data_IF_726809557695
#
_entry.id   IF_726809557695
#
_cell.length_a   1.000
_cell.length_b   1.000
_cell.length_c   1.000
_cell.angle_alpha   90.00
_cell.angle_beta   90.00
_cell.angle_gamma   90.00
#
_symmetry.space_group_name_H-M   'P 1'
#
loop_
_entity.id
_entity.type
_entity.pdbx_description
1 polymer ?
#
# COMPACT_ATOMS: atom_id res chain seq x y z
N UNK A 1 -21.77 24.49 15.86
CA UNK A 1 -23.07 24.90 16.88
C UNK A 1 -23.90 23.52 16.91
N UNK A 2 -23.45 22.99 18.74
CA UNK A 2 -23.77 22.37 19.07
C UNK A 2 -25.09 21.97 19.19
N UNK A 3 -26.11 21.73 19.58
CA UNK A 3 -27.46 21.07 20.37
C UNK A 3 -27.77 19.92 20.56
N UNK A 4 -27.39 19.94 22.11
CA UNK A 4 -27.73 18.22 22.60
C UNK A 4 -29.12 17.81 23.07
N UNK A 5 -29.27 16.51 23.10
CA UNK A 5 -30.33 15.68 23.88
C UNK A 5 -31.46 16.42 23.73
N UNK A 6 -32.67 15.38 23.85
CA UNK A 6 -33.45 14.98 24.65
C UNK A 6 -33.60 13.49 24.99
N UNK A 7 -33.38 12.99 26.36
CA UNK A 7 -33.32 11.85 27.05
C UNK A 7 -34.81 11.73 27.63
N UNK A 8 -36.08 10.81 27.50
CA UNK A 8 -36.92 10.83 28.54
C UNK A 8 -38.24 9.46 27.53
N UNK A 9 -37.95 7.95 28.39
CA UNK A 9 -38.28 7.83 30.36
C UNK A 9 -38.87 6.46 30.14
N UNK A 10 -38.35 6.16 31.09
CA UNK A 10 -38.90 4.63 31.04
C UNK A 10 -40.28 4.46 32.01
N UNK A 11 -41.09 3.33 31.65
CA UNK A 11 -41.85 2.61 32.58
C UNK A 11 -41.77 1.24 33.30
N UNK A 12 -41.58 1.77 34.80
CA UNK A 12 -41.38 0.78 35.36
C UNK A 12 -42.62 -0.56 35.42
N UNK A 13 -43.05 -1.11 35.27
CA UNK A 13 -44.03 -2.23 35.93
C UNK A 13 -43.38 -3.00 36.52
N UNK A 14 -43.73 -3.82 37.72
CA UNK A 14 -43.52 -4.39 39.25
C UNK A 14 -43.59 -6.30 38.42
N UNK A 15 -43.06 -6.97 39.69
CA UNK A 15 -42.78 -8.05 39.92
C UNK A 15 -43.76 -9.36 39.52
N UNK A 16 -43.42 -10.02 39.59
CA UNK A 16 -43.88 -11.50 38.88
C UNK A 16 -42.49 -12.40 39.41
N UNK A 17 -42.62 -12.99 41.11
CA UNK A 17 -42.10 -14.20 42.06
C UNK A 17 -42.02 -15.11 41.32
N UNK A 18 -41.55 -16.26 40.55
CA UNK A 18 -41.64 -17.47 40.90
C UNK A 18 -40.29 -18.32 40.84
N UNK A 19 -40.26 -18.63 41.96
CA UNK A 19 -38.91 -19.62 42.76
C UNK A 19 -39.50 -21.16 42.04
N UNK A 20 -38.25 -21.13 40.83
CA UNK A 20 -37.74 -22.83 40.47
C UNK A 20 -37.00 -22.88 40.88
N UNK A 21 -36.37 -23.78 41.94
CA UNK A 21 -35.54 -24.48 42.20
C UNK A 21 -34.97 -25.36 41.49
N UNK A 22 -34.66 -25.09 40.24
CA UNK A 22 -33.78 -26.32 39.24
C UNK A 22 -32.36 -26.36 39.37
N UNK A 23 -31.53 -27.08 40.32
CA UNK A 23 -30.31 -27.26 40.08
C UNK A 23 -30.10 -27.20 38.51
N UNK A 24 -29.16 -26.06 37.89
CA UNK A 24 -29.01 -25.91 36.39
C UNK A 24 -27.68 -25.84 36.57
N UNK A 25 -27.20 -27.11 36.30
CA UNK A 25 -25.77 -27.57 35.70
C UNK A 25 -25.22 -26.44 34.86
N UNK A 26 -25.01 -25.33 35.52
CA UNK A 26 -23.89 -23.85 35.00
C UNK A 26 -23.00 -24.59 34.04
N UNK A 27 -23.33 -24.84 32.42
CA UNK A 27 -22.27 -24.95 31.86
C UNK A 27 -21.88 -23.63 31.54
N UNK A 28 -20.47 -23.05 31.60
CA UNK A 28 -20.17 -21.93 31.73
C UNK A 28 -19.75 -22.43 29.89
N UNK A 29 -20.33 -21.33 29.24
CA UNK A 29 -20.47 -21.15 28.01
C UNK A 29 -19.14 -19.85 27.97
N UNK A 30 -17.80 -20.35 27.79
CA UNK A 30 -17.11 -19.89 27.19
C UNK A 30 -17.48 -19.09 26.26
N UNK A 31 -18.07 -17.39 26.48
CA UNK A 31 -18.28 -16.00 25.46
C UNK A 31 -17.06 -16.06 24.72
N UNK A 32 -16.15 -16.69 23.71
CA UNK A 32 -15.74 -16.11 23.01
C UNK A 32 -16.15 -14.97 22.50
N UNK A 33 -15.86 -13.36 23.26
CA UNK A 33 -15.80 -12.59 22.73
C UNK A 33 -15.37 -12.45 20.91
N UNK A 34 -15.66 -12.48 19.82
CA UNK A 34 -14.92 -12.07 18.66
C UNK A 34 -14.76 -10.75 18.95
N UNK A 35 -13.77 -10.75 19.12
CA UNK A 35 -12.92 -9.30 18.99
C UNK A 35 -12.87 -8.84 17.58
N UNK A 36 -13.63 -7.91 17.47
CA UNK A 36 -13.77 -7.28 15.96
C UNK A 36 -12.32 -7.11 15.74
N UNK A 37 -12.41 -7.28 14.44
CA UNK A 37 -10.82 -7.76 14.22
C UNK A 37 -10.05 -6.14 14.48
N UNK A 38 -9.11 -6.37 15.52
CA UNK A 38 -8.25 -5.39 14.87
C UNK A 38 -8.01 -5.10 13.58
N UNK A 39 -7.87 -3.90 13.17
CA UNK A 39 -7.69 -3.64 12.08
C UNK A 39 -5.81 -3.77 11.54
N UNK A 40 -5.19 -3.76 12.98
CA UNK A 40 -3.74 -4.20 12.90
C UNK A 40 -2.84 -3.11 11.92
N UNK A 41 -1.58 -3.37 11.63
CA UNK A 41 -1.15 -2.34 11.02
C UNK A 41 -1.46 -2.65 9.39
N UNK A 42 -0.68 -1.81 8.67
CA UNK A 42 -0.98 -1.72 7.05
C UNK A 42 0.52 -1.03 6.77
N UNK A 43 1.32 -2.18 5.78
CA UNK A 43 2.53 -1.73 5.28
C UNK A 43 2.29 -1.51 3.60
N UNK A 44 2.77 -0.71 3.32
CA UNK A 44 2.35 -0.09 1.80
C UNK A 44 4.35 -0.23 0.95
N UNK A 45 4.43 -0.86 0.44
CA UNK A 45 5.57 -0.87 -0.66
C UNK A 45 5.38 -0.45 -2.21
N UNK A 46 6.55 0.13 -2.67
CA UNK A 46 6.00 0.55 -4.12
C UNK A 46 7.08 1.56 -4.86
N UNK A 47 6.37 1.81 -5.82
CA UNK A 47 7.20 3.15 -7.13
C UNK A 47 6.48 4.35 -6.58
N UNK A 48 6.58 5.43 -7.75
CA UNK A 48 5.53 6.59 -7.43
C UNK A 48 3.86 6.22 -7.35
N UNK A 49 3.49 5.18 -8.15
CA UNK A 49 1.93 5.05 -7.46
C UNK A 49 1.57 4.39 -6.36
N UNK A 50 2.19 4.43 -5.66
CA UNK A 50 2.34 4.29 -3.89
C UNK A 50 2.65 5.34 -3.18
N UNK A 51 3.72 6.22 -3.64
CA UNK A 51 3.60 7.21 -3.16
C UNK A 51 3.35 8.60 -3.70
N UNK A 52 2.38 8.49 -4.64
CA UNK A 52 1.99 9.68 -5.29
C UNK A 52 2.30 11.09 -4.96
N UNK A 53 3.17 11.70 -4.83
CA UNK A 53 3.71 12.86 -4.49
C UNK A 53 3.33 13.89 -5.41
N UNK A 54 3.13 15.23 -5.12
CA UNK A 54 2.95 16.04 -6.28
C UNK A 54 3.87 16.79 -6.38
N UNK A 55 4.08 17.27 -7.88
CA UNK A 55 5.41 17.75 -8.31
C UNK A 55 6.36 18.75 -7.66
N UNK A 56 5.45 19.68 -6.81
CA UNK A 56 5.94 20.65 -5.69
C UNK A 56 6.78 19.74 -4.53
N UNK A 57 6.34 18.75 -4.12
CA UNK A 57 6.89 17.74 -2.86
C UNK A 57 8.00 17.02 -3.72
N UNK A 58 8.18 16.37 -4.78
CA UNK A 58 9.47 15.51 -5.58
C UNK A 58 10.20 16.71 -5.28
N UNK A 59 10.50 18.47 -5.99
CA UNK A 59 11.05 19.38 -6.05
C UNK A 59 11.80 19.69 -4.92
N UNK A 60 10.56 19.75 -3.62
CA UNK A 60 11.01 20.39 -2.17
C UNK A 60 12.62 18.93 -1.68
N UNK A 61 11.92 17.37 -2.17
CA UNK A 61 12.72 16.57 -1.48
C UNK A 61 14.38 16.71 -2.18
N UNK A 62 14.15 17.46 -3.67
CA UNK A 62 15.19 17.03 -4.51
C UNK A 62 16.44 18.54 -4.16
N UNK A 63 15.75 19.13 -3.46
CA UNK A 63 16.26 20.30 -3.45
C UNK A 63 15.64 21.25 -1.98
N UNK A 64 16.44 21.20 -0.97
CA UNK A 64 16.18 21.65 0.78
C UNK A 64 15.89 23.19 0.64
N UNK A 65 16.70 24.30 -0.14
CA UNK A 65 16.24 25.32 -0.61
C UNK A 65 14.69 25.97 -1.15
N UNK A 66 14.23 24.70 -1.62
CA UNK A 66 12.59 24.65 -2.04
C UNK A 66 11.82 24.20 -1.13
N UNK A 67 11.80 23.47 -0.42
CA UNK A 67 11.53 22.82 0.94
C UNK A 67 11.15 24.36 1.86
N UNK A 68 11.89 26.03 1.97
CA UNK A 68 11.65 26.20 2.77
C UNK A 68 10.81 27.49 1.87
N UNK A 69 10.43 26.99 0.34
CA UNK A 69 9.67 28.29 -0.15
C UNK A 69 7.88 28.00 -0.04
N UNK A 70 8.41 26.42 -0.19
CA UNK A 70 7.05 25.81 -0.38
C UNK A 70 6.51 25.29 1.01
N UNK A 71 5.26 24.96 1.24
CA UNK A 71 5.17 24.58 2.61
C UNK A 71 4.91 23.27 2.26
N UNK A 72 5.81 22.01 2.25
CA UNK A 72 5.86 20.30 2.10
C UNK A 72 6.29 20.25 3.47
N UNK A 73 5.47 18.87 3.61
CA UNK A 73 6.21 17.81 4.64
C UNK A 73 7.43 17.99 4.78
N UNK A 74 8.33 18.44 5.67
CA UNK A 74 9.67 17.42 5.75
C UNK A 74 9.73 16.30 5.26
N UNK A 75 10.26 15.41 4.66
CA UNK A 75 10.90 14.16 4.08
C UNK A 75 11.66 13.66 5.42
N UNK A 76 11.23 12.66 6.45
CA UNK A 76 12.52 12.37 6.89
C UNK A 76 13.39 11.23 6.25
N UNK A 77 14.71 11.52 7.07
CA UNK A 77 15.66 10.52 6.64
C UNK A 77 15.55 8.84 6.04
N UNK A 78 15.90 8.75 5.29
CA UNK A 78 15.84 7.66 4.53
C UNK A 78 14.27 7.18 3.82
N UNK A 79 13.57 8.21 3.99
CA UNK A 79 12.45 8.17 3.40
C UNK A 79 11.97 8.93 2.38
N UNK A 80 11.11 8.68 1.09
CA UNK A 80 10.79 9.33 -0.09
C UNK A 80 9.47 10.40 0.33
N UNK A 81 9.25 11.37 -0.82
CA UNK A 81 8.37 11.86 -0.78
C UNK A 81 6.76 11.51 -1.30
N UNK A 82 6.20 11.36 -0.62
CA UNK A 82 4.64 10.51 -0.37
C UNK A 82 3.87 12.27 0.01
N UNK A 83 2.40 11.66 -1.09
CA UNK A 83 1.17 12.69 -0.97
C UNK A 83 0.33 11.80 -0.01
N UNK A 84 0.26 12.98 0.36
CA UNK A 84 -0.89 12.88 1.75
C UNK A 84 -2.28 12.10 1.70
N UNK A 85 -2.15 12.06 0.28
CA UNK A 85 -4.12 11.86 -0.38
C UNK A 85 -3.67 10.06 -1.27
N UNK A 86 -1.91 9.54 -1.11
CA UNK A 86 -2.13 8.44 -2.12
C UNK A 86 -2.97 7.47 -1.12
N UNK A 87 -2.87 6.09 -2.28
CA UNK A 87 -4.21 5.01 -2.15
C UNK A 87 -4.04 4.73 -0.70
N UNK A 88 -2.19 4.19 0.05
CA UNK A 88 -2.11 3.92 0.92
C UNK A 88 -2.91 4.57 2.19
N UNK A 89 -2.56 5.82 2.16
CA UNK A 89 -3.12 6.30 3.37
C UNK A 89 -4.81 6.53 2.93
N UNK A 90 -5.43 6.60 1.82
CA UNK A 90 -7.20 6.42 1.62
C UNK A 90 -7.13 4.95 2.39
N UNK A 91 -6.61 3.91 2.00
CA UNK A 91 -6.67 2.45 2.53
C UNK A 91 -6.92 2.46 4.09
N UNK A 92 -5.66 3.14 4.80
CA UNK A 92 -5.41 2.88 5.83
C UNK A 92 -6.86 4.10 6.68
N UNK A 93 -6.46 5.35 6.27
CA UNK A 93 -8.40 6.15 6.98
C UNK A 93 -9.92 4.96 6.62
N UNK A 94 -9.96 4.51 5.48
CA UNK A 94 -11.16 3.65 5.38
C UNK A 94 -11.35 2.60 6.46
N UNK A 95 -10.81 1.79 6.91
CA UNK A 95 -10.11 0.45 7.47
C UNK A 95 -10.18 0.72 8.81
N UNK A 96 -9.73 2.39 8.83
CA UNK A 96 -9.03 2.59 10.76
C UNK A 96 -7.84 2.20 10.83
N UNK A 97 -6.77 1.33 9.75
CA UNK A 97 -5.46 0.97 10.38
C UNK A 97 -4.59 1.85 10.57
N UNK A 98 -3.49 1.78 11.06
CA UNK A 98 -2.12 2.66 11.11
C UNK A 98 -1.47 2.10 9.60
N UNK A 99 -0.86 3.02 8.82
CA UNK A 99 0.20 3.12 7.65
C UNK A 99 1.17 3.61 7.72
N UNK A 100 2.57 2.59 7.09
CA UNK A 100 3.49 3.11 7.22
C UNK A 100 3.72 2.54 5.32
N UNK A 101 3.91 3.83 4.76
CA UNK A 101 4.21 3.84 3.52
C UNK A 101 5.38 3.86 2.69
N UNK A 102 6.66 2.84 2.49
CA UNK A 102 7.40 2.79 2.91
C UNK A 102 7.90 3.04 0.77
N UNK A 103 7.10 3.16 -0.10
CA UNK A 103 7.16 3.53 -1.58
C UNK A 103 8.20 5.02 -2.11
N UNK A 104 8.60 4.64 -3.26
CA UNK A 104 9.33 5.73 -3.66
C UNK A 104 9.28 6.23 -5.34
N UNK A 105 8.90 6.95 -5.56
CA UNK A 105 9.03 7.25 -6.74
C UNK A 105 10.37 6.86 -7.41
N UNK A 106 10.17 6.48 -8.50
CA UNK A 106 11.02 5.48 -9.87
C UNK A 106 11.96 4.59 -9.40
N UNK A 107 10.97 3.83 -8.06
CA UNK A 107 11.98 2.82 -7.22
C UNK A 107 11.64 1.92 -8.62
N UNK A 108 12.55 0.64 -9.11
CA UNK A 108 12.24 -0.55 -9.11
C UNK A 108 11.77 -1.91 -8.19
N UNK A 109 11.74 -2.41 -8.80
CA UNK A 109 11.15 -3.96 -7.99
C UNK A 109 12.37 -4.78 -7.66
N UNK A 110 12.75 -4.94 -8.75
CA UNK A 110 14.09 -6.16 -8.39
C UNK A 110 15.71 -5.84 -9.00
N UNK A 111 15.29 -4.49 -9.98
CA UNK A 111 16.69 -4.11 -10.14
C UNK A 111 17.49 -3.29 -9.07
N UNK A 112 18.93 -3.24 -9.15
CA UNK A 112 20.05 -2.33 -7.85
C UNK A 112 19.04 -1.00 -7.65
N UNK A 113 18.84 -0.47 -6.73
CA UNK A 113 18.45 0.66 -6.73
C UNK A 113 18.24 1.24 -4.87
N UNK A 114 18.92 2.45 -4.63
CA UNK A 114 18.80 2.54 -3.28
C UNK A 114 17.58 2.62 -2.45
N UNK A 115 16.29 2.48 -3.42
CA UNK A 115 15.18 2.75 -2.87
C UNK A 115 13.86 1.26 -3.48
N UNK A 116 14.62 0.18 -4.15
CA UNK A 116 14.06 -0.99 -4.73
C UNK A 116 13.23 -1.50 -3.61
N UNK A 117 12.66 -3.05 -3.56
CA UNK A 117 11.57 -3.44 -3.05
C UNK A 117 12.39 -4.20 -1.71
N UNK A 118 13.70 -4.42 -1.75
CA UNK A 118 14.48 -5.01 -0.84
C UNK A 118 15.18 -4.01 -0.06
N UNK A 119 15.34 -2.55 -0.26
CA UNK A 119 15.35 -1.38 0.49
C UNK A 119 14.65 -0.88 1.35
N UNK A 120 13.23 -1.75 0.67
CA UNK A 120 12.29 -0.66 1.24
C UNK A 120 11.95 -1.69 2.37
N UNK A 121 11.82 -2.94 2.23
CA UNK A 121 11.47 -4.03 3.03
C UNK A 121 12.84 -3.85 4.73
N UNK A 122 14.33 -3.73 4.12
CA UNK A 122 15.05 -3.58 5.18
C UNK A 122 14.56 -2.35 5.89
N UNK A 123 14.36 -1.13 5.01
CA UNK A 123 13.63 0.09 6.11
C UNK A 123 12.13 -0.44 7.34
N UNK A 124 11.27 -1.17 6.64
CA UNK A 124 10.41 -1.67 7.30
C UNK A 124 10.79 -2.49 8.58
N UNK A 125 11.74 -3.39 8.07
CA UNK A 125 12.32 -4.23 9.57
C UNK A 125 12.82 -3.46 10.38
N UNK A 126 13.64 -2.52 10.49
CA UNK A 126 14.43 -1.58 10.60
C UNK A 126 13.77 -0.80 11.88
N UNK A 127 12.29 -0.41 11.26
CA UNK A 127 11.52 0.22 11.86
C UNK A 127 10.57 -0.11 12.60
N UNK A 128 10.29 -1.59 12.48
CA UNK A 128 9.77 -2.67 13.13
C UNK A 128 8.05 -2.64 12.64
N UNK A 129 7.68 -1.99 11.76
CA UNK A 129 6.30 -1.71 10.69
C UNK A 129 5.90 -3.25 10.65
N UNK A 130 7.10 -3.90 9.51
CA UNK A 130 6.56 -5.28 9.70
C UNK A 130 6.38 -6.26 11.00
N UNK A 131 5.29 -6.61 11.26
CA UNK A 131 5.45 -7.26 13.00
C UNK A 131 3.74 -8.08 12.39
N UNK A 132 4.18 -9.35 13.49
CA UNK A 132 3.08 -10.39 14.15
C UNK A 132 1.70 -9.72 13.92
N UNK A 133 1.88 -8.10 14.13
CA UNK A 133 0.07 -7.30 14.27
C UNK A 133 -0.15 -6.81 12.49
N UNK A 134 1.16 -6.74 11.94
CA UNK A 134 0.59 -6.56 10.15
C UNK A 134 -0.58 -6.82 10.07
N UNK A 135 -1.48 -6.88 9.28
CA UNK A 135 -2.59 -7.48 8.66
C UNK A 135 -2.97 -7.29 7.34
N UNK A 136 -2.21 -5.93 6.89
CA UNK A 136 -2.17 -5.95 5.22
C UNK A 136 -0.81 -5.76 4.66
N UNK A 137 -0.15 -5.69 3.86
CA UNK A 137 0.68 -5.47 2.85
C UNK A 137 0.54 -5.07 1.46
N UNK A 138 0.64 -4.02 0.85
CA UNK A 138 0.53 -3.66 -0.68
C UNK A 138 1.50 -3.37 -1.08
N UNK A 139 1.80 -3.99 -2.54
CA UNK A 139 3.36 -3.95 -3.16
C UNK A 139 2.89 -3.86 -4.58
N UNK A 140 3.39 -2.66 -5.08
CA UNK A 140 3.60 -1.82 -6.41
C UNK A 140 4.49 -1.89 -7.27
N UNK A 141 5.34 -2.58 -8.30
CA UNK A 141 6.66 -2.28 -8.90
C UNK A 141 6.29 -3.19 -10.25
N UNK A 142 7.24 -2.39 -11.40
CA UNK A 142 7.05 -3.18 -12.17
C UNK A 142 7.75 -2.34 -13.80
N UNK A 143 7.08 -1.42 -13.64
CA UNK A 143 7.25 -0.64 -14.91
C UNK A 143 8.79 -0.21 -14.73
N UNK A 144 9.38 0.42 -14.01
CA UNK A 144 10.61 0.98 -13.47
C UNK A 144 11.48 0.03 -13.93
N UNK A 145 11.28 -1.60 -13.45
CA UNK A 145 12.33 -2.26 -14.03
C UNK A 145 12.04 -2.26 -15.43
N UNK A 146 11.38 -2.44 -16.25
CA UNK A 146 11.40 -2.41 -18.07
C UNK A 146 12.64 -1.19 -18.72
N UNK A 147 12.84 0.02 -17.94
CA UNK A 147 13.41 0.85 -18.54
C UNK A 147 14.83 1.08 -17.76
N UNK A 148 14.64 0.93 -16.87
CA UNK A 148 16.29 1.08 -15.45
C UNK A 148 16.90 -0.32 -15.71
N UNK A 149 16.50 -1.25 -16.12
CA UNK A 149 17.75 -2.73 -16.41
C UNK A 149 18.80 -1.83 -17.04
N UNK A 150 20.25 -1.90 -16.83
CA UNK A 150 21.46 -1.61 -17.53
C UNK A 150 21.82 -2.41 -18.40
N UNK A 151 21.43 -3.64 -18.13
CA UNK A 151 21.63 -4.75 -19.76
C UNK A 151 20.45 -4.88 -20.44
N UNK A 152 20.56 -4.15 -21.58
CA UNK A 152 19.80 -3.83 -22.75
C UNK A 152 19.78 -4.83 -23.46
N UNK A 153 20.74 -6.08 -23.47
CA UNK A 153 20.77 -7.45 -24.22
C UNK A 153 19.85 -8.62 -23.60
N UNK A 154 19.35 -8.29 -22.75
CA UNK A 154 18.10 -9.02 -22.01
C UNK A 154 16.85 -9.23 -22.79
N UNK A 155 16.55 -10.28 -23.19
CA UNK A 155 15.31 -10.45 -23.46
C UNK A 155 14.14 -10.11 -22.37
N UNK A 156 12.86 -9.98 -23.01
CA UNK A 156 11.92 -9.58 -22.53
C UNK A 156 11.41 -10.39 -21.48
N UNK A 157 11.70 -11.77 -21.43
CA UNK A 157 11.27 -13.28 -20.48
C UNK A 157 12.32 -13.31 -19.77
N UNK A 158 13.75 -12.74 -20.10
CA UNK A 158 14.81 -12.82 -18.95
C UNK A 158 14.55 -11.61 -17.98
N UNK A 159 13.95 -10.39 -18.49
CA UNK A 159 13.79 -9.25 -17.47
C UNK A 159 12.61 -9.54 -16.58
N UNK A 160 11.47 -10.58 -17.06
CA UNK A 160 10.27 -11.05 -16.24
C UNK A 160 11.21 -12.07 -14.95
N UNK A 161 11.99 -12.87 -15.61
CA UNK A 161 12.19 -13.85 -14.52
C UNK A 161 13.19 -12.94 -13.72
N UNK A 162 13.47 -12.37 -13.80
CA UNK A 162 14.60 -11.25 -13.24
C UNK A 162 13.60 -10.18 -11.95
N UNK A 163 12.53 -9.69 -12.82
CA UNK A 163 11.14 -9.49 -11.91
C UNK A 163 10.83 -10.15 -10.81
N UNK A 164 10.58 -11.15 -11.38
CA UNK A 164 9.86 -11.89 -10.48
C UNK A 164 10.40 -13.35 -9.36
N UNK A 165 11.83 -13.24 -9.92
CA UNK A 165 12.69 -13.82 -8.86
C UNK A 165 13.27 -12.65 -7.68
N UNK A 166 13.15 -11.44 -8.19
CA UNK A 166 13.64 -10.79 -7.00
C UNK A 166 12.24 -10.27 -6.27
N UNK A 167 11.25 -10.07 -6.98
CA UNK A 167 9.89 -9.84 -6.20
C UNK A 167 9.51 -10.65 -5.02
N UNK A 168 9.82 -12.18 -5.25
CA UNK A 168 8.97 -13.28 -4.79
C UNK A 168 9.80 -13.37 -3.58
N UNK A 169 11.16 -13.32 -3.79
CA UNK A 169 12.07 -13.56 -2.06
C UNK A 169 12.20 -12.14 -1.56
N UNK A 170 11.67 -11.41 -2.02
CA UNK A 170 10.77 -10.53 -0.47
C UNK A 170 9.57 -10.22 -0.16
N UNK A 171 9.07 -11.05 -0.98
CA UNK A 171 7.20 -11.38 -0.54
C UNK A 171 7.54 -12.58 0.54
N UNK A 172 8.49 -13.69 0.00
CA UNK A 172 9.29 -14.59 1.14
C UNK A 172 9.51 -13.54 2.56
N UNK A 173 10.23 -13.28 2.74
CA UNK A 173 10.41 -12.31 3.39
C UNK A 173 9.50 -11.28 4.17
N UNK A 174 8.45 -10.76 3.64
CA UNK A 174 7.86 -10.09 4.49
C UNK A 174 6.79 -10.61 5.09
N UNK A 175 6.55 -12.23 4.15
CA UNK A 175 5.76 -13.34 5.19
C UNK A 175 6.63 -14.21 6.64
N UNK A 176 7.94 -13.44 6.16
CA UNK A 176 8.68 -14.36 7.55
C UNK A 176 8.79 -13.18 8.68
N UNK A 177 8.52 -11.94 8.62
CA UNK A 177 8.69 -10.89 9.34
C UNK A 177 6.89 -10.22 9.77
N UNK A 178 6.24 -11.02 8.72
CA UNK A 178 4.53 -10.56 9.05
C UNK A 178 3.42 -11.55 8.82
N UNK A 179 4.18 -12.71 9.58
CA UNK A 179 3.13 -14.15 9.51
C UNK A 179 1.59 -13.93 9.16
N UNK A 180 1.40 -12.68 9.51
CA UNK A 180 -0.49 -13.18 9.59
C UNK A 180 -0.74 -11.65 8.63
N UNK A 181 0.08 -11.26 7.81
CA UNK A 181 -0.49 -10.33 7.12
C UNK A 181 -1.29 -10.48 5.50
N UNK A 182 -1.95 -10.31 5.03
CA UNK A 182 -2.48 -10.52 3.70
C UNK A 182 -1.81 -9.66 3.02
N UNK A 183 -0.95 -10.33 2.21
CA UNK A 183 0.04 -9.50 0.86
C UNK A 183 -0.83 -10.04 -0.26
N UNK A 184 -0.78 -8.47 -0.60
CA UNK A 184 -1.70 -7.95 -1.77
C UNK A 184 -0.49 -7.15 -2.91
N UNK A 185 -0.01 -8.05 -4.23
CA UNK A 185 0.20 -7.19 -5.24
C UNK A 185 -0.80 -6.60 -5.63
N UNK A 186 -0.91 -5.02 -6.26
CA UNK A 186 -1.39 -4.39 -6.76
C UNK A 186 -1.33 -3.71 -8.02
N UNK A 187 -1.76 -4.06 -9.07
CA UNK A 187 -2.04 -3.98 -10.53
C UNK A 187 -1.70 -2.45 -11.00
N UNK A 188 -1.14 -2.15 -11.80
CA UNK A 188 -0.68 -0.82 -12.21
C UNK A 188 -2.20 -0.41 -12.85
N UNK A 189 -2.78 1.07 -12.46
CA UNK A 189 -3.93 1.56 -13.34
C UNK A 189 -3.44 1.21 -15.25
N UNK A 190 -4.20 1.91 -16.13
CA UNK A 190 -3.89 2.20 -17.42
C UNK A 190 -3.00 3.61 -17.80
N UNK A 191 -1.78 3.33 -18.01
CA UNK A 191 -1.13 4.30 -18.09
C UNK A 191 -1.00 4.84 -19.30
N UNK A 192 -1.51 4.10 -20.70
CA UNK A 192 -1.54 4.36 -21.50
C UNK A 192 -3.16 4.82 -22.14
N UNK A 193 -4.28 5.02 -22.95
CA UNK A 193 -5.43 5.11 -23.62
C UNK A 193 -5.30 3.94 -24.41
N UNK A 194 -4.56 2.45 -24.26
CA UNK A 194 -4.59 1.72 -25.71
C UNK A 194 -4.24 1.79 -27.02
N UNK A 195 -3.24 2.89 -27.14
CA UNK A 195 -2.78 3.25 -28.62
C UNK A 195 -1.30 3.47 -28.27
N UNK A 196 -0.75 3.69 -26.98
CA UNK A 196 0.61 3.69 -26.34
C UNK A 196 0.92 5.32 -26.41
N UNK A 197 -0.42 6.16 -25.79
CA UNK A 197 -0.14 7.11 -25.62
C UNK A 197 -0.29 7.48 -24.04
N UNK A 198 0.83 8.18 -23.54
CA UNK A 198 0.87 8.80 -22.43
C UNK A 198 0.18 9.86 -22.12
N UNK A 199 -0.15 10.23 -21.05
CA UNK A 199 -0.69 11.31 -20.66
C UNK A 199 -0.24 12.28 -19.37
N UNK A 200 1.22 12.18 -19.27
CA UNK A 200 1.70 12.37 -18.07
C UNK A 200 1.22 14.14 -17.37
N UNK A 201 1.00 14.88 -18.15
CA UNK A 201 0.40 16.21 -17.57
C UNK A 201 -1.02 15.95 -17.91
N UNK A 202 -1.43 16.22 -17.06
CA UNK A 202 -3.42 17.17 -16.84
C UNK A 202 -2.79 18.51 -16.28
N UNK A 203 -3.33 19.40 -16.98
CA UNK A 203 -2.98 21.14 -15.88
C UNK A 203 -4.38 21.69 -16.93
N UNK A 204 -5.11 22.23 -16.12
CA UNK A 204 -6.30 23.74 -16.33
C UNK A 204 -6.94 22.36 -17.15
N UNK A 205 -7.24 21.32 -17.29
CA UNK A 205 -8.52 20.70 -18.32
C UNK A 205 -7.41 20.44 -19.63
N UNK A 206 -5.79 21.03 -19.89
CA UNK A 206 -4.99 20.37 -20.89
C UNK A 206 -4.33 19.34 -20.51
N UNK A 207 -4.69 18.31 -21.53
CA UNK A 207 -3.77 17.11 -21.36
C UNK A 207 -3.00 16.71 -22.31
N UNK A 208 -1.73 16.51 -21.76
CA UNK A 208 -0.46 16.17 -22.80
C UNK A 208 -0.78 14.73 -23.37
N UNK A 209 -1.01 14.64 -24.66
CA UNK A 209 -0.39 13.48 -24.83
C UNK A 209 0.53 13.57 -25.82
N UNK A 210 1.49 12.33 -24.96
CA UNK A 210 2.84 11.53 -25.88
C UNK A 210 2.90 10.53 -26.19
N UNK A 211 3.00 10.13 -27.76
CA UNK A 211 3.10 8.39 -28.46
C UNK A 211 4.46 7.99 -27.67
N UNK A 212 4.28 6.50 -27.78
CA UNK A 212 5.70 6.11 -26.99
C UNK A 212 5.37 4.29 -27.54
N UNK A 213 6.26 4.42 -28.84
CA UNK A 213 5.96 2.76 -29.73
C UNK A 213 5.94 1.98 -28.34
N UNK A 214 5.39 0.89 -28.31
CA UNK A 214 5.44 -0.32 -28.22
C UNK A 214 4.97 0.35 -26.50
N UNK A 215 4.51 1.22 -25.91
CA UNK A 215 4.22 1.36 -24.29
C UNK A 215 3.11 0.26 -24.01
N UNK A 216 1.68 0.20 -25.05
CA UNK A 216 0.58 -0.79 -24.38
C UNK A 216 1.17 -2.31 -24.21
N UNK A 217 2.50 -2.57 -25.21
CA UNK A 217 3.43 -3.89 -25.00
C UNK A 217 3.72 -4.02 -23.74
N UNK A 218 4.74 -2.86 -23.28
CA UNK A 218 5.05 -3.00 -22.28
C UNK A 218 4.23 -3.27 -20.88
N UNK A 219 3.40 -2.08 -21.10
CA UNK A 219 2.22 -1.99 -19.45
C UNK A 219 1.42 -3.41 -19.16
N UNK A 220 1.33 -4.41 -20.88
CA UNK A 220 0.74 -5.64 -20.75
C UNK A 220 1.40 -6.66 -20.05
N UNK A 221 2.94 -6.29 -20.50
CA UNK A 221 3.68 -7.30 -19.92
C UNK A 221 3.69 -7.20 -18.69
N UNK A 222 4.19 -5.88 -17.97
CA UNK A 222 4.02 -5.29 -16.80
C UNK A 222 3.21 -6.01 -15.83
N UNK A 223 1.70 -5.77 -16.32
CA UNK A 223 0.52 -6.84 -15.55
C UNK A 223 0.59 -7.86 -15.54
N UNK A 224 0.99 -8.75 -16.53
CA UNK A 224 1.17 -9.86 -16.79
C UNK A 224 2.18 -10.77 -15.66
N UNK A 225 3.15 -9.59 -15.10
CA UNK A 225 4.49 -10.20 -14.39
C UNK A 225 3.77 -9.89 -12.80
N UNK A 226 2.83 -8.85 -12.80
CA UNK A 226 2.24 -8.87 -11.55
C UNK A 226 1.29 -9.48 -11.31
N UNK A 227 0.73 -9.97 -11.91
CA UNK A 227 -0.42 -11.51 -12.05
C UNK A 227 0.21 -12.55 -11.91
N UNK A 228 1.38 -12.96 -12.22
CA UNK A 228 2.16 -14.28 -11.98
C UNK A 228 2.58 -13.87 -10.84
N UNK A 229 3.41 -13.08 -10.35
CA UNK A 229 3.75 -12.77 -8.88
C UNK A 229 2.62 -13.05 -8.03
N UNK A 230 1.33 -12.41 -7.88
CA UNK A 230 0.15 -12.56 -7.38
C UNK A 230 -0.25 -14.16 -7.14
N UNK A 231 -0.22 -15.00 -8.17
CA UNK A 231 -0.46 -16.42 -8.11
C UNK A 231 0.61 -17.16 -7.73
N UNK A 232 1.99 -17.15 -7.53
CA UNK A 232 2.99 -17.55 -7.33
C UNK A 232 3.54 -17.75 -5.80
N UNK A 233 2.48 -16.30 -4.88
CA UNK A 233 2.66 -16.24 -3.74
C UNK A 233 1.76 -16.28 -2.95
#
# INVERSE_FOLDING_TARGET
MKISCLAKSIPTWIAGLSLVTGVGVATAMSITSARADDPGNYVSFGDSLAANPNMIQIMAGHNPALAGVFTTLPIPEGYCATGEDNFANRVAHETGSSVHNYACSGAPGALPHPFNFQSQVDHAERDHSLTSDTRLVTIIFGMNDTYQDPDVAKTPEQREATFLQGMSSQIARVHSLAPNAKVVVVGYPDLTDGQSNLCPINFAGNVSCVHVDGLDQTQDNVRESQRKLAQDN
#
